data_IF_689544907830
#
_entry.id   IF_689544907830
#
_cell.length_a   1.000
_cell.length_b   1.000
_cell.length_c   1.000
_cell.angle_alpha   90.00
_cell.angle_beta   90.00
_cell.angle_gamma   90.00
#
_symmetry.space_group_name_H-M   'P 1'
#
loop_
_entity.id
_entity.type
_entity.pdbx_description
1 polymer ?
#
# COMPACT_ATOMS: atom_id res chain seq x y z
N UNK A 1 30.61 -57.09 22.90
CA UNK A 1 31.39 -56.66 21.75
C UNK A 1 31.71 -55.46 21.09
N UNK A 2 32.96 -55.14 21.22
CA UNK A 2 33.65 -54.30 20.93
C UNK A 2 33.33 -52.74 20.41
N UNK A 3 32.99 -51.58 20.57
CA UNK A 3 33.67 -50.30 20.36
C UNK A 3 34.25 -50.16 19.10
N UNK A 4 34.29 -48.11 18.95
CA UNK A 4 33.72 -47.70 18.42
C UNK A 4 34.70 -46.82 16.93
N UNK A 5 34.05 -45.12 17.14
CA UNK A 5 34.92 -44.20 16.18
C UNK A 5 34.26 -43.45 14.94
N UNK A 6 33.85 -42.83 15.74
CA UNK A 6 33.72 -41.34 15.75
C UNK A 6 34.93 -40.17 15.32
N UNK A 7 34.36 -38.95 15.39
CA UNK A 7 34.92 -37.53 14.96
C UNK A 7 35.65 -36.92 14.48
N UNK A 8 36.26 -35.82 13.60
CA UNK A 8 36.36 -34.58 13.92
C UNK A 8 38.00 -34.34 14.01
N UNK A 9 38.44 -33.15 13.36
CA UNK A 9 38.95 -31.85 13.69
C UNK A 9 40.92 -31.77 13.84
N UNK A 10 41.04 -31.24 12.88
CA UNK A 10 42.01 -29.86 12.64
C UNK A 10 43.25 -29.79 13.30
N UNK A 11 44.09 -28.77 12.55
CA UNK A 11 44.98 -27.72 12.48
C UNK A 11 46.61 -28.22 12.65
N UNK A 12 47.33 -26.89 11.97
CA UNK A 12 49.17 -27.07 12.16
C UNK A 12 49.35 -26.60 11.24
N UNK A 13 49.94 -25.60 11.06
CA UNK A 13 50.75 -24.78 10.01
C UNK A 13 52.20 -25.02 10.19
N UNK A 14 53.42 -24.67 9.24
CA UNK A 14 54.47 -24.43 9.30
C UNK A 14 55.29 -24.08 8.36
N UNK A 15 55.96 -22.79 7.76
CA UNK A 15 56.32 -22.37 6.77
C UNK A 15 58.17 -22.60 6.58
N UNK A 16 58.72 -22.99 5.35
CA UNK A 16 60.24 -22.34 5.24
C UNK A 16 60.66 -22.52 4.06
N UNK A 17 61.25 -21.67 2.73
CA UNK A 17 62.27 -21.89 2.20
C UNK A 17 61.94 -22.15 0.83
N UNK A 18 62.46 -21.27 -0.17
CA UNK A 18 62.93 -20.80 -1.00
C UNK A 18 63.29 -21.95 -2.46
N UNK A 19 63.10 -21.09 -3.38
CA UNK A 19 63.84 -20.94 -4.94
C UNK A 19 64.05 -21.69 -5.98
N UNK A 20 63.70 -21.48 -7.24
CA UNK A 20 64.54 -21.35 -8.69
C UNK A 20 63.56 -22.68 -9.04
N UNK A 21 62.60 -22.21 -10.43
CA UNK A 21 63.33 -21.84 -11.77
C UNK A 21 63.71 -22.59 -12.71
N UNK A 22 62.97 -23.69 -13.32
CA UNK A 22 63.55 -23.07 -14.86
C UNK A 22 63.02 -24.43 -16.32
N UNK A 23 62.60 -23.54 -16.94
CA UNK A 23 61.35 -23.79 -18.09
C UNK A 23 62.72 -24.98 -18.99
N UNK A 24 61.73 -25.68 -19.50
CA UNK A 24 61.70 -26.13 -20.80
C UNK A 24 60.74 -27.33 -21.64
N UNK A 25 60.35 -27.10 -23.06
CA UNK A 25 60.06 -27.28 -24.26
C UNK A 25 59.57 -28.97 -24.31
N UNK A 26 58.30 -28.83 -25.01
CA UNK A 26 58.18 -30.09 -26.36
C UNK A 26 58.55 -31.61 -26.32
N UNK A 27 57.49 -32.01 -26.66
CA UNK A 27 57.30 -32.89 -27.95
C UNK A 27 56.00 -33.85 -28.38
N UNK A 28 54.98 -33.26 -29.21
CA UNK A 28 53.86 -34.11 -29.56
C UNK A 28 54.08 -35.55 -29.36
N UNK A 29 52.89 -36.39 -29.50
CA UNK A 29 51.83 -36.64 -30.79
C UNK A 29 50.85 -37.90 -30.22
N UNK A 30 49.67 -38.28 -30.57
CA UNK A 30 48.23 -37.80 -30.64
C UNK A 30 47.22 -38.98 -30.01
N UNK A 31 45.85 -38.87 -30.57
CA UNK A 31 44.69 -39.36 -30.84
C UNK A 31 43.70 -39.16 -29.79
N UNK A 32 42.71 -38.37 -29.59
CA UNK A 32 41.38 -38.55 -30.11
C UNK A 32 40.73 -37.90 -29.95
N UNK A 33 40.01 -37.57 -31.75
CA UNK A 33 39.00 -36.31 -31.71
C UNK A 33 37.83 -36.92 -31.80
N UNK A 34 36.82 -36.68 -30.94
CA UNK A 34 35.33 -37.19 -31.18
C UNK A 34 34.58 -35.80 -31.72
N UNK A 35 33.94 -36.54 -32.62
CA UNK A 35 33.26 -35.54 -33.39
C UNK A 35 31.58 -36.27 -33.07
N UNK A 36 31.03 -34.21 -32.12
CA UNK A 36 29.89 -33.84 -31.75
C UNK A 36 28.90 -33.70 -33.04
N UNK A 37 27.91 -34.36 -32.91
CA UNK A 37 26.85 -34.68 -34.15
C UNK A 37 26.11 -32.98 -34.37
N UNK A 38 26.29 -32.44 -35.17
CA UNK A 38 25.36 -30.72 -35.52
C UNK A 38 24.01 -31.42 -35.72
N UNK A 39 23.20 -32.55 -36.07
CA UNK A 39 22.25 -32.87 -36.04
C UNK A 39 20.82 -33.09 -34.75
N UNK A 40 21.91 -32.50 -33.67
CA UNK A 40 21.26 -32.72 -32.15
C UNK A 40 20.68 -31.41 -31.94
N UNK A 41 21.29 -30.39 -32.26
CA UNK A 41 21.23 -29.16 -32.26
C UNK A 41 20.35 -28.59 -32.68
N UNK A 42 20.24 -28.35 -34.39
CA UNK A 42 19.25 -28.54 -35.22
C UNK A 42 17.74 -29.13 -34.81
N UNK A 43 17.70 -30.04 -34.14
CA UNK A 43 16.36 -30.67 -33.51
C UNK A 43 15.90 -30.72 -32.46
N UNK A 44 16.22 -29.81 -31.60
CA UNK A 44 16.37 -28.69 -30.47
C UNK A 44 15.69 -27.25 -31.34
N UNK A 45 16.07 -27.12 -31.84
CA UNK A 45 15.97 -25.94 -32.66
C UNK A 45 14.65 -25.49 -33.19
N UNK A 46 14.32 -27.16 -33.97
CA UNK A 46 13.17 -26.82 -34.62
C UNK A 46 11.87 -27.39 -33.34
N UNK A 47 12.12 -28.02 -32.91
CA UNK A 47 10.95 -28.09 -31.70
C UNK A 47 11.09 -27.13 -31.31
N UNK A 48 11.67 -25.81 -30.85
CA UNK A 48 11.50 -24.86 -29.65
C UNK A 48 10.68 -24.03 -30.83
N UNK A 49 11.04 -23.73 -32.43
CA UNK A 49 10.71 -22.99 -33.21
C UNK A 49 8.89 -23.49 -33.83
N UNK A 50 8.68 -25.08 -33.63
CA UNK A 50 6.87 -25.39 -33.45
C UNK A 50 6.94 -25.30 -32.40
N UNK A 51 7.33 -24.90 -31.24
CA UNK A 51 6.28 -24.83 -29.85
C UNK A 51 6.28 -23.18 -29.80
N UNK A 52 6.72 -22.27 -30.44
CA UNK A 52 6.48 -21.19 -30.45
C UNK A 52 5.52 -20.72 -31.62
N UNK A 53 5.53 -21.69 -33.22
CA UNK A 53 4.44 -21.61 -33.69
C UNK A 53 2.92 -21.94 -33.38
N UNK A 54 3.24 -22.77 -32.50
CA UNK A 54 1.63 -23.31 -32.08
C UNK A 54 1.14 -22.13 -30.75
N UNK A 55 2.28 -21.94 -30.21
CA UNK A 55 1.83 -20.87 -29.33
C UNK A 55 1.07 -19.26 -29.63
N UNK A 56 1.76 -19.12 -30.86
CA UNK A 56 1.31 -17.53 -31.84
C UNK A 56 -0.16 -18.06 -32.31
N UNK A 57 0.03 -19.22 -33.14
CA UNK A 57 -1.40 -19.98 -33.71
C UNK A 57 -2.64 -19.94 -32.64
N UNK A 58 -2.65 -20.31 -32.01
CA UNK A 58 -3.15 -20.44 -30.34
C UNK A 58 -3.77 -19.45 -29.77
N UNK A 59 -2.67 -18.24 -29.41
CA UNK A 59 -3.11 -16.92 -29.30
C UNK A 59 -3.75 -16.03 -30.16
N UNK A 60 -3.57 -16.01 -31.65
CA UNK A 60 -4.46 -15.58 -32.43
C UNK A 60 -5.88 -16.17 -32.77
N UNK A 61 -5.99 -17.93 -32.37
CA UNK A 61 -7.28 -18.57 -32.26
C UNK A 61 -8.21 -17.82 -31.41
N UNK A 62 -7.45 -17.52 -29.92
CA UNK A 62 -8.18 -17.51 -29.00
C UNK A 62 -8.73 -15.82 -29.16
N UNK A 63 -7.70 -14.98 -29.46
CA UNK A 63 -8.23 -13.19 -30.37
C UNK A 63 -9.01 -13.21 -30.84
N UNK A 64 -9.50 -13.76 -31.87
CA UNK A 64 -10.39 -14.36 -33.21
C UNK A 64 -11.22 -14.45 -33.04
N UNK A 65 -11.65 -15.32 -31.72
CA UNK A 65 -12.98 -16.12 -31.03
C UNK A 65 -13.55 -15.00 -30.39
N UNK A 66 -12.66 -14.11 -29.39
CA UNK A 66 -12.85 -12.94 -28.28
C UNK A 66 -13.28 -11.98 -29.36
N UNK A 67 -13.17 -11.51 -30.12
CA UNK A 67 -13.44 -10.84 -31.41
C UNK A 67 -14.19 -11.03 -32.76
N UNK A 68 -14.83 -12.49 -32.54
CA UNK A 68 -15.69 -12.94 -33.23
C UNK A 68 -17.15 -12.90 -32.18
N UNK A 69 -17.33 -12.79 -30.79
CA UNK A 69 -17.51 -12.94 -29.76
C UNK A 69 -18.37 -11.56 -29.28
N UNK A 70 -17.92 -10.41 -30.01
CA UNK A 70 -18.51 -9.09 -29.98
C UNK A 70 -19.22 -8.70 -31.30
N UNK A 71 -19.43 -9.60 -32.23
CA UNK A 71 -20.53 -9.01 -33.25
C UNK A 71 -22.09 -8.91 -33.12
N UNK A 72 -22.68 -8.37 -31.87
CA UNK A 72 -23.98 -8.51 -32.23
C UNK A 72 -24.51 -7.85 -33.48
N UNK A 73 -25.83 -8.52 -34.42
CA UNK A 73 -26.10 -8.34 -35.46
C UNK A 73 -27.01 -6.68 -35.78
N UNK A 74 -26.58 -6.11 -36.39
CA UNK A 74 -27.25 -4.85 -37.03
C UNK A 74 -28.74 -5.24 -37.11
N UNK A 75 -30.17 -4.77 -36.32
CA UNK A 75 -30.59 -4.82 -37.26
C UNK A 75 -31.16 -3.02 -37.81
N UNK A 76 -31.59 -3.60 -39.06
CA UNK A 76 -31.84 -2.00 -39.81
C UNK A 76 -33.43 -1.93 -38.82
N UNK A 77 -33.77 -0.99 -39.06
CA UNK A 77 -34.38 -0.31 -38.36
C UNK A 77 -35.60 0.12 -39.46
N UNK A 78 -36.85 -0.69 -39.71
CA UNK A 78 -38.22 -0.54 -40.23
C UNK A 78 -39.04 0.41 -39.40
N UNK A 79 -39.08 1.96 -39.94
CA UNK A 79 -39.89 2.29 -39.39
C UNK A 79 -41.71 1.36 -39.60
N UNK A 80 -42.49 1.02 -38.52
CA UNK A 80 -43.50 0.88 -38.28
C UNK A 80 -44.40 1.62 -37.52
N UNK A 81 -45.62 2.59 -37.88
CA UNK A 81 -46.24 3.47 -36.84
C UNK A 81 -47.53 2.26 -36.05
N UNK A 82 -47.43 2.30 -35.17
CA UNK A 82 -48.55 1.58 -34.44
C UNK A 82 -49.01 2.61 -32.91
N UNK A 83 -49.76 3.04 -32.55
CA UNK A 83 -50.77 3.69 -31.61
C UNK A 83 -50.10 2.97 -30.30
N UNK A 84 -50.45 4.31 -29.54
CA UNK A 84 -50.48 3.72 -27.93
C UNK A 84 -51.23 2.76 -27.50
N UNK A 85 -50.39 2.03 -26.55
CA UNK A 85 -50.98 1.17 -25.75
C UNK A 85 -50.40 1.14 -24.13
N UNK A 86 -50.96 1.93 -23.29
CA UNK A 86 -50.90 1.98 -22.06
C UNK A 86 -50.47 0.88 -20.76
N UNK A 87 -49.52 0.25 -20.82
CA UNK A 87 -48.80 -0.74 -20.01
C UNK A 87 -47.75 -0.45 -18.87
N UNK A 88 -48.24 -0.69 -17.66
CA UNK A 88 -47.96 -0.10 -16.27
C UNK A 88 -46.45 -1.13 -16.23
N UNK A 89 -45.25 -1.19 -16.91
CA UNK A 89 -44.46 -1.37 -16.37
C UNK A 89 -43.27 -0.75 -15.48
N UNK A 90 -43.22 -0.85 -14.39
CA UNK A 90 -42.51 -0.44 -13.40
C UNK A 90 -41.53 -0.56 -13.79
N UNK A 91 -40.32 0.51 -14.04
CA UNK A 91 -38.98 0.77 -14.23
C UNK A 91 -38.63 1.01 -12.94
N UNK A 92 -38.13 -0.18 -12.30
CA UNK A 92 -36.96 -0.18 -11.47
C UNK A 92 -36.27 0.83 -12.03
N UNK A 93 -36.16 2.37 -11.60
CA UNK A 93 -35.09 3.09 -11.66
C UNK A 93 -33.82 2.62 -10.89
N UNK A 94 -33.07 1.43 -11.87
CA UNK A 94 -31.67 1.66 -11.27
C UNK A 94 -31.14 3.28 -10.53
N UNK A 95 -31.00 3.55 -9.51
CA UNK A 95 -30.51 4.65 -8.95
C UNK A 95 -28.63 4.62 -9.16
N UNK A 96 -28.94 5.29 -10.34
CA UNK A 96 -27.20 5.16 -10.63
C UNK A 96 -26.66 6.64 -9.77
N UNK A 97 -26.38 5.63 -9.09
CA UNK A 97 -24.99 6.13 -8.25
C UNK A 97 -24.42 7.40 -8.98
N UNK A 98 -23.98 8.40 -8.36
CA UNK A 98 -23.01 9.68 -8.87
C UNK A 98 -21.27 8.83 -9.13
N UNK A 99 -20.75 9.58 -10.22
CA UNK A 99 -19.64 9.14 -10.64
C UNK A 99 -18.49 9.49 -9.57
N UNK A 100 -19.32 10.78 -8.38
CA UNK A 100 -18.10 11.05 -7.88
C UNK A 100 -17.61 9.95 -6.53
N UNK A 101 -18.59 9.14 -6.40
CA UNK A 101 -18.25 7.82 -5.65
C UNK A 101 -17.57 6.96 -5.56
N UNK A 102 -17.03 6.53 -7.35
CA UNK A 102 -15.97 6.06 -7.49
C UNK A 102 -14.51 6.68 -7.26
N UNK A 103 -14.22 7.79 -6.83
CA UNK A 103 -12.92 8.83 -5.98
C UNK A 103 -13.45 9.05 -4.90
N UNK A 104 -14.53 9.23 -4.03
CA UNK A 104 -14.80 9.71 -2.67
C UNK A 104 -15.85 8.63 -1.71
N UNK A 105 -15.38 7.98 -0.37
CA UNK A 105 -15.92 7.59 0.46
C UNK A 105 -15.96 8.43 1.78
N UNK A 106 -17.52 8.13 2.10
CA UNK A 106 -17.52 8.89 3.35
C UNK A 106 -17.82 8.11 4.77
N UNK A 107 -16.22 7.99 5.17
CA UNK A 107 -16.02 7.24 5.94
C UNK A 107 -16.71 7.27 6.97
N UNK A 108 -16.99 8.37 7.76
CA UNK A 108 -17.67 8.43 8.90
C UNK A 108 -19.39 7.78 8.87
N UNK A 109 -19.88 7.71 7.82
CA UNK A 109 -21.19 7.23 7.19
C UNK A 109 -21.12 5.54 7.08
N UNK A 110 -19.92 5.05 6.75
CA UNK A 110 -19.89 3.56 6.80
C UNK A 110 -19.56 2.36 8.12
N UNK A 111 -19.57 1.42 8.19
CA UNK A 111 -20.38 0.37 8.99
C UNK A 111 -18.79 0.61 9.87
N UNK A 112 -19.12 0.82 11.19
CA UNK A 112 -18.21 0.65 12.43
C UNK A 112 -18.60 -0.77 13.09
N UNK A 113 -16.91 -1.50 13.09
CA UNK A 113 -16.97 -2.72 13.81
C UNK A 113 -16.50 -2.52 15.17
N UNK A 114 -17.32 -2.81 16.25
CA UNK A 114 -17.02 -2.25 17.53
C UNK A 114 -16.68 -3.72 18.14
N UNK A 115 -15.30 -3.41 19.26
CA UNK A 115 -15.01 -4.34 19.93
C UNK A 115 -14.96 -3.39 21.41
N UNK A 116 -14.81 -4.76 22.46
CA UNK A 116 -14.59 -3.89 23.51
C UNK A 116 -13.94 -2.86 23.72
N UNK A 117 -12.67 -2.93 23.63
CA UNK A 117 -11.38 -2.16 23.11
C UNK A 117 -11.18 -1.14 22.63
N UNK A 118 -12.30 -1.16 21.47
CA UNK A 118 -12.15 -0.12 20.30
C UNK A 118 -13.00 -0.45 18.98
N UNK A 119 -12.82 0.27 17.68
CA UNK A 119 -13.56 0.04 16.89
C UNK A 119 -12.06 0.28 15.70
N UNK A 120 -13.36 -0.26 14.41
CA UNK A 120 -12.62 -0.30 13.13
C UNK A 120 -13.47 0.17 12.34
N UNK A 121 -13.47 1.24 11.33
CA UNK A 121 -14.11 1.58 10.07
C UNK A 121 -13.11 1.27 8.45
N UNK A 122 -13.90 0.92 7.53
CA UNK A 122 -13.18 0.82 6.56
C UNK A 122 -13.90 1.67 5.19
N UNK A 123 -12.43 2.52 4.29
CA UNK A 123 -12.88 2.56 2.40
C UNK A 123 -11.93 1.58 2.09
N UNK A 124 -12.87 0.29 1.61
CA UNK A 124 -12.20 -1.29 1.43
C UNK A 124 -13.00 -1.57 0.30
N UNK A 125 -12.34 -2.58 -0.42
CA UNK A 125 -13.30 -3.19 -1.56
C UNK A 125 -13.43 -4.67 -0.84
N UNK A 126 -14.92 -4.77 -0.74
CA UNK A 126 -15.45 -6.59 -0.39
C UNK A 126 -15.63 -7.34 -1.67
N UNK A 127 -15.19 -8.57 -1.72
CA UNK A 127 -15.72 -9.63 -3.00
C UNK A 127 -17.62 -9.71 -2.73
N UNK A 128 -18.12 -9.67 -1.33
CA UNK A 128 -19.69 -9.65 -1.63
C UNK A 128 -20.06 -8.54 -1.05
N UNK A 129 -21.08 -8.24 -2.33
CA UNK A 129 -21.94 -7.10 -2.55
C UNK A 129 -22.90 -6.75 -1.11
N UNK A 130 -23.38 -7.90 -0.63
CA UNK A 130 -23.86 -7.67 0.55
C UNK A 130 -23.06 -6.87 1.98
N UNK A 131 -21.87 -7.13 1.66
CA UNK A 131 -20.80 -6.12 3.00
C UNK A 131 -20.76 -5.03 2.90
N UNK A 132 -21.44 -4.36 1.77
CA UNK A 132 -21.28 -3.43 2.15
C UNK A 132 -22.43 -2.77 2.52
N UNK A 133 -22.25 -1.21 3.18
CA UNK A 133 -23.93 -0.58 3.82
C UNK A 133 -24.21 0.46 3.09
N UNK A 134 -24.04 0.80 1.84
CA UNK A 134 -24.33 1.63 0.39
C UNK A 134 -23.44 1.06 -0.90
N UNK A 135 -24.32 1.91 -1.53
CA UNK A 135 -23.90 1.69 -3.22
C UNK A 135 -22.94 2.76 -3.25
N UNK A 136 -22.48 3.33 -3.01
CA UNK A 136 -21.98 4.25 -2.46
C UNK A 136 -20.40 4.33 -1.80
N UNK A 137 -20.49 3.34 -1.29
CA UNK A 137 -19.33 2.62 -0.71
C UNK A 137 -19.18 1.59 -1.38
N UNK A 138 -20.16 0.84 -2.23
CA UNK A 138 -19.44 -0.16 -3.10
C UNK A 138 -19.41 0.23 -4.27
N UNK A 139 -19.35 1.32 -4.67
CA UNK A 139 -18.85 2.25 -6.14
C UNK A 139 -17.38 2.45 -5.44
N UNK A 140 -17.02 2.98 -4.57
CA UNK A 140 -15.35 3.09 -4.11
C UNK A 140 -14.54 2.12 -3.97
N UNK A 141 -15.30 0.73 -3.53
CA UNK A 141 -14.84 -0.23 -3.39
C UNK A 141 -14.53 -0.69 -4.76
N UNK A 142 -15.52 -0.82 -5.21
CA UNK A 142 -14.96 -1.34 -6.69
C UNK A 142 -14.07 -0.51 -7.68
N UNK A 143 -13.88 0.88 -7.48
CA UNK A 143 -12.95 1.76 -8.43
C UNK A 143 -11.89 0.93 -7.52
N UNK A 144 -11.57 1.19 -6.56
CA UNK A 144 -9.79 0.62 -5.50
C UNK A 144 -9.34 -0.85 -6.36
N UNK A 145 -10.34 -1.44 -6.50
CA UNK A 145 -10.35 -2.61 -7.13
C UNK A 145 -10.33 -3.24 -8.37
N UNK A 146 -10.98 -2.13 -9.56
CA UNK A 146 -10.40 -2.48 -11.00
C UNK A 146 -9.62 -1.65 -11.11
N UNK A 147 -8.95 -0.72 -10.53
CA UNK A 147 -7.95 -0.10 -10.80
C UNK A 147 -6.40 -0.27 -10.10
N UNK A 148 -6.82 -1.61 -9.80
CA UNK A 148 -5.18 -2.31 -9.29
C UNK A 148 -4.67 -1.72 -8.14
N UNK A 149 -4.97 -0.66 -7.87
CA UNK A 149 -4.85 0.73 -6.67
C UNK A 149 -3.35 -0.06 -5.52
N UNK A 150 -3.38 -1.24 -5.10
CA UNK A 150 -2.80 -1.50 -3.85
C UNK A 150 -3.07 -0.77 -2.55
N UNK A 151 -4.33 -0.32 -2.71
CA UNK A 151 -4.49 0.68 -1.48
C UNK A 151 -5.81 0.21 -1.03
N UNK A 152 -5.52 0.19 0.63
CA UNK A 152 -6.80 0.22 1.16
C UNK A 152 -6.87 0.88 2.63
N UNK A 153 -8.43 1.74 3.30
CA UNK A 153 -7.51 2.67 3.90
C UNK A 153 -8.73 2.41 5.06
N UNK A 154 -8.11 2.34 6.27
CA UNK A 154 -9.27 2.07 7.65
C UNK A 154 -9.15 3.02 8.53
N UNK A 155 -9.84 3.36 9.70
CA UNK A 155 -9.19 4.20 11.11
C UNK A 155 -9.55 2.90 12.39
N UNK A 156 -8.20 2.61 13.04
CA UNK A 156 -8.47 2.03 14.18
C UNK A 156 -8.54 3.06 15.70
N UNK A 157 -9.79 2.66 15.75
CA UNK A 157 -9.37 3.16 17.45
C UNK A 157 -9.35 2.59 18.45
N UNK A 158 -8.23 3.13 19.43
CA UNK A 158 -7.77 1.62 21.17
C UNK A 158 -8.35 2.88 21.37
N UNK A 159 -9.32 2.19 22.38
CA UNK A 159 -9.44 2.53 24.11
C UNK A 159 -8.48 2.63 24.83
N UNK A 160 -8.23 3.64 25.84
CA UNK A 160 -7.80 4.09 27.41
C UNK A 160 -7.25 2.92 27.51
N UNK A 161 -5.90 1.88 27.57
CA UNK A 161 -5.83 0.75 28.10
C UNK A 161 -5.78 -0.66 27.31
N UNK A 162 -6.54 -0.15 26.18
CA UNK A 162 -6.98 -1.24 25.41
C UNK A 162 -5.90 -1.99 24.45
N UNK A 163 -5.78 -2.86 23.81
CA UNK A 163 -4.59 -3.79 22.64
C UNK A 163 -5.62 -3.87 21.50
N UNK A 164 -4.90 -3.71 20.29
CA UNK A 164 -4.86 -4.54 18.86
C UNK A 164 -4.19 -5.80 19.76
N UNK A 165 -4.15 -7.10 19.56
CA UNK A 165 -4.17 -7.76 19.55
C UNK A 165 -2.91 -8.27 18.49
N UNK A 166 -1.69 -9.46 19.14
CA UNK A 166 -0.52 -9.76 17.67
C UNK A 166 -1.67 -10.24 16.79
N UNK A 167 -1.28 -9.38 14.95
CA UNK A 167 -1.63 -10.27 14.76
C UNK A 167 -0.86 -10.33 13.22
N UNK A 168 -0.97 -10.36 12.00
CA UNK A 168 -0.74 -9.89 10.92
C UNK A 168 -1.21 -9.90 9.16
N UNK A 169 -0.67 -9.49 8.41
CA UNK A 169 -1.36 -10.02 6.87
C UNK A 169 -0.97 -10.15 5.96
N UNK A 170 -1.69 -10.78 5.41
CA UNK A 170 -1.12 -11.94 4.33
C UNK A 170 -1.00 -11.29 2.82
N UNK A 171 -1.58 -10.39 2.48
CA UNK A 171 -1.64 -9.89 1.21
C UNK A 171 -1.02 -8.29 1.42
N UNK A 172 -1.12 -7.75 2.40
CA UNK A 172 -0.61 -5.95 2.72
C UNK A 172 0.61 -5.89 3.32
N UNK A 173 1.48 -4.92 3.28
CA UNK A 173 2.12 -4.17 3.71
C UNK A 173 1.28 -3.06 5.22
N UNK A 174 1.50 -2.58 6.07
CA UNK A 174 0.62 -1.94 6.90
C UNK A 174 1.44 -0.56 7.08
N UNK A 175 1.02 0.47 6.42
CA UNK A 175 1.44 2.06 7.05
C UNK A 175 0.06 2.85 8.20
N UNK A 176 0.64 3.33 9.23
CA UNK A 176 -0.42 4.00 9.85
C UNK A 176 0.21 5.27 10.13
N UNK A 177 -0.56 6.20 10.46
CA UNK A 177 -0.28 7.75 10.94
C UNK A 177 -1.13 7.62 12.32
N UNK A 178 -0.56 8.15 13.31
CA UNK A 178 -1.40 8.18 14.64
C UNK A 178 -1.60 9.70 14.61
N UNK A 179 -2.95 9.79 14.40
CA UNK A 179 -3.89 10.84 14.32
C UNK A 179 -3.81 11.64 16.38
N UNK A 180 -4.26 10.68 17.00
CA UNK A 180 -4.69 10.98 18.49
C UNK A 180 -3.87 10.06 19.55
N UNK A 181 -3.58 10.35 20.84
CA UNK A 181 -2.85 9.35 21.63
C UNK A 181 -1.84 8.93 21.57
N UNK A 182 -0.69 7.78 22.35
CA UNK A 182 0.14 7.36 22.65
C UNK A 182 -0.14 5.89 22.80
N UNK A 183 0.98 5.05 21.70
CA UNK A 183 1.19 3.90 21.82
C UNK A 183 2.13 3.17 21.55
N UNK A 184 1.91 1.82 22.57
CA UNK A 184 3.23 0.76 22.50
C UNK A 184 3.29 -0.39 21.65
N UNK A 185 4.25 -0.04 20.66
CA UNK A 185 4.27 -1.19 20.23
C UNK A 185 5.07 -2.33 20.12
N UNK A 186 4.88 -3.30 19.26
CA UNK A 186 5.46 -4.38 19.61
C UNK A 186 5.69 -5.40 17.92
N UNK A 187 6.69 -5.81 17.57
CA UNK A 187 6.77 -6.27 16.08
C UNK A 187 7.82 -7.61 16.41
N UNK A 188 7.64 -8.43 15.82
CA UNK A 188 8.87 -9.54 15.90
C UNK A 188 9.03 -9.31 14.46
N UNK A 189 10.43 -9.42 14.19
CA UNK A 189 11.37 -9.38 13.41
C UNK A 189 11.18 -10.33 12.43
N UNK A 190 12.06 -10.24 11.33
CA UNK A 190 12.09 -11.59 10.68
C UNK A 190 12.85 -12.76 10.88
N UNK A 191 12.84 -14.18 11.81
CA UNK A 191 13.03 -15.42 12.18
C UNK A 191 12.94 -15.26 13.34
N UNK A 192 11.71 -14.46 13.79
CA UNK A 192 11.32 -14.66 15.52
C UNK A 192 12.79 -14.84 16.39
N UNK A 193 13.72 -14.28 15.94
CA UNK A 193 15.04 -13.78 16.89
C UNK A 193 14.85 -12.83 17.95
N UNK A 194 14.22 -11.67 17.13
CA UNK A 194 14.13 -10.36 18.08
C UNK A 194 12.62 -10.02 18.19
N UNK A 195 11.86 -9.35 19.50
CA UNK A 195 11.40 -8.65 19.31
C UNK A 195 11.45 -6.67 19.73
N UNK A 196 11.00 -6.09 18.31
CA UNK A 196 11.42 -4.35 18.21
C UNK A 196 9.64 -4.16 19.11
N UNK A 197 10.52 -3.18 20.22
CA UNK A 197 9.71 -2.30 20.85
C UNK A 197 9.68 -1.17 20.78
N UNK A 198 8.68 -0.09 20.90
CA UNK A 198 9.04 0.88 21.22
C UNK A 198 7.47 1.89 21.39
N UNK A 199 7.80 3.01 21.53
CA UNK A 199 6.09 4.06 21.61
C UNK A 199 6.56 4.76 20.36
N UNK A 200 4.72 5.25 19.93
CA UNK A 200 4.79 6.43 19.22
C UNK A 200 3.54 7.03 19.64
N UNK A 201 4.04 8.53 19.06
CA UNK A 201 2.89 9.84 19.72
C UNK A 201 1.82 10.55 18.62
N UNK A 202 1.11 10.87 18.57
CA UNK A 202 0.38 11.74 17.57
C UNK A 202 1.21 12.40 16.55
N UNK A 203 1.26 12.45 15.49
CA UNK A 203 1.94 12.95 14.48
C UNK A 203 2.72 12.29 13.71
N UNK A 204 2.90 10.83 14.26
CA UNK A 204 4.26 9.41 14.00
C UNK A 204 4.06 8.50 13.00
N UNK A 205 4.38 8.09 11.89
CA UNK A 205 4.42 7.11 11.16
C UNK A 205 4.73 5.73 12.22
N UNK A 206 3.97 4.58 11.24
CA UNK A 206 4.62 3.16 11.95
C UNK A 206 4.40 2.16 10.09
N UNK A 207 5.43 1.51 10.40
CA UNK A 207 5.36 0.75 9.11
C UNK A 207 5.50 -0.88 9.35
N UNK A 208 4.43 -1.83 8.89
CA UNK A 208 4.31 -3.00 8.93
C UNK A 208 4.38 -3.87 7.86
N UNK A 209 5.86 -4.41 7.16
CA UNK A 209 5.87 -5.60 6.40
C UNK A 209 4.51 -6.84 6.04
N UNK A 210 4.33 -6.68 5.14
CA UNK A 210 3.48 -8.42 4.84
C UNK A 210 4.21 -9.12 5.70
N UNK A 211 3.14 -9.88 6.35
CA UNK A 211 3.55 -11.05 7.20
C UNK A 211 4.26 -11.29 8.70
N UNK A 212 4.09 -9.44 8.64
CA UNK A 212 5.18 -9.36 10.47
C UNK A 212 3.94 -9.26 10.72
N UNK A 213 4.21 -10.28 12.37
CA UNK A 213 3.61 -10.31 13.40
C UNK A 213 3.83 -9.15 14.22
N UNK A 214 2.83 -8.70 14.67
CA UNK A 214 2.89 -6.83 15.62
C UNK A 214 1.40 -6.69 16.39
N UNK A 215 1.51 -5.96 17.59
CA UNK A 215 0.45 -5.82 18.09
C UNK A 215 0.49 -4.23 18.39
N UNK A 216 -0.72 -3.42 18.87
CA UNK A 216 -0.41 -1.79 19.18
C UNK A 216 -1.52 -2.06 21.11
N UNK A 217 -0.35 -1.30 21.85
CA UNK A 217 -1.19 -1.39 22.82
C UNK A 217 -1.42 0.29 22.59
N UNK A 218 -2.53 0.81 23.73
CA UNK A 218 -2.89 2.41 24.32
C UNK A 218 -2.07 2.71 24.94
N UNK A 219 -1.26 3.76 25.27
CA UNK A 219 -0.44 3.75 26.76
C UNK A 219 -0.94 5.75 27.12
N UNK A 220 -1.80 5.68 28.20
CA UNK A 220 -1.79 6.77 28.46
C UNK A 220 -3.36 6.92 29.10
N UNK A 221 -3.53 8.26 29.17
CA UNK A 221 -5.35 8.24 29.29
C UNK A 221 -6.32 8.65 28.09
N UNK A 222 -6.23 8.94 27.16
CA UNK A 222 -6.76 8.95 26.15
C UNK A 222 -6.72 7.90 24.93
N UNK A 223 -8.04 7.71 24.36
CA UNK A 223 -8.15 6.62 23.05
C UNK A 223 -6.66 7.36 22.18
N UNK A 224 -6.35 6.01 21.24
CA UNK A 224 -5.60 5.85 20.34
C UNK A 224 -6.40 6.13 19.29
N UNK A 225 -6.06 7.04 17.86
CA UNK A 225 -6.62 7.41 16.55
C UNK A 225 -5.93 6.93 15.79
N UNK A 226 -5.97 5.44 15.13
CA UNK A 226 -4.72 5.56 13.98
C UNK A 226 -5.64 5.71 12.80
N UNK A 227 -4.78 5.96 11.68
CA UNK A 227 -5.04 5.94 10.19
C UNK A 227 -4.08 5.05 9.19
N UNK A 228 -4.77 3.86 9.33
CA UNK A 228 -4.09 2.47 8.63
C UNK A 228 -4.28 2.52 7.06
N UNK A 229 -3.11 2.76 6.47
CA UNK A 229 -3.37 1.87 4.61
C UNK A 229 -2.75 0.68 4.92
N UNK A 230 -3.20 0.27 4.11
CA UNK A 230 -2.66 -1.49 3.55
C UNK A 230 -2.42 -1.17 1.70
N UNK A 231 -1.47 -1.91 1.62
CA UNK A 231 -1.09 -2.12 0.70
C UNK A 231 -1.71 -3.42 -0.59
N UNK A 232 -2.81 -3.38 -0.28
CA UNK A 232 -3.86 -4.24 -1.28
C UNK A 232 -5.12 -3.66 -2.03
N UNK A 233 -5.83 -3.83 -2.88
CA UNK A 233 -6.75 -3.51 -3.39
C UNK A 233 -7.54 -4.47 -3.55
N UNK A 234 -7.37 -5.62 -3.06
CA UNK A 234 -8.50 -7.24 -2.50
C UNK A 234 -8.63 -6.31 -0.58
N UNK A 235 -9.96 -7.71 -0.61
CA UNK A 235 -10.25 -7.69 0.89
C UNK A 235 -9.14 -7.87 1.75
N UNK A 236 -8.22 -7.64 2.08
CA UNK A 236 -7.47 -7.63 3.22
C UNK A 236 -7.79 -8.81 4.64
N UNK A 237 -6.60 -9.31 3.91
CA UNK A 237 -6.61 -10.92 5.01
C UNK A 237 -5.69 -10.87 6.48
N UNK A 238 -6.33 -11.04 7.02
CA UNK A 238 -5.66 -10.64 8.31
C UNK A 238 -6.08 -11.95 9.48
N UNK A 239 -4.97 -12.46 10.05
CA UNK A 239 -4.85 -13.60 10.96
C UNK A 239 -4.31 -12.79 12.55
N UNK A 240 -5.30 -12.84 13.46
CA UNK A 240 -5.21 -12.81 15.18
C UNK A 240 -4.35 -14.37 15.33
N UNK A 241 -3.39 -14.37 16.43
CA UNK A 241 -2.78 -15.08 17.20
C UNK A 241 -3.90 -16.38 18.05
N UNK A 242 -4.68 -15.57 18.42
CA UNK A 242 -5.53 -16.35 19.38
C UNK A 242 -6.20 -17.20 18.14
N UNK A 243 -7.11 -16.82 17.04
CA UNK A 243 -7.79 -17.53 15.97
C UNK A 243 -6.36 -18.75 15.56
N UNK A 244 -5.04 -17.89 15.34
CA UNK A 244 -3.93 -19.41 15.15
C UNK A 244 -4.09 -20.34 16.35
N UNK A 245 -4.16 -20.08 16.64
CA UNK A 245 -4.03 -21.06 17.77
C UNK A 245 -4.99 -21.74 18.71
N UNK A 246 -6.30 -21.45 18.35
CA UNK A 246 -7.68 -22.12 18.59
C UNK A 246 -8.08 -23.06 17.13
N UNK A 247 -7.33 -22.42 15.63
CA UNK A 247 -7.35 -23.50 15.04
C UNK A 247 -6.26 -24.81 14.52
N UNK A 248 -5.66 -24.37 15.46
CA UNK A 248 -4.69 -25.64 15.47
C UNK A 248 -5.07 -26.82 15.96
N UNK A 249 -5.17 -27.75 15.40
CA UNK A 249 -5.83 -29.37 16.23
C UNK A 249 -4.93 -29.54 17.55
N UNK A 250 -5.56 -29.83 18.73
CA UNK A 250 -5.05 -29.41 19.73
C UNK A 250 -3.49 -30.49 20.13
N UNK A 251 -3.32 -31.85 19.30
CA UNK A 251 -2.35 -32.27 19.52
C UNK A 251 -1.19 -31.98 18.97
N UNK A 252 -1.48 -31.61 17.99
CA UNK A 252 -0.11 -30.80 16.98
C UNK A 252 0.19 -29.14 17.85
N UNK A 253 -0.89 -28.46 18.58
CA UNK A 253 -0.40 -27.57 19.28
C UNK A 253 0.20 -28.14 20.53
N UNK A 254 0.02 -29.08 21.07
CA UNK A 254 1.13 -29.58 22.36
C UNK A 254 2.06 -30.34 21.58
N UNK A 255 2.51 -31.09 20.33
CA UNK A 255 3.83 -30.99 20.22
C UNK A 255 4.48 -30.28 19.73
N UNK A 256 4.05 -29.40 19.17
CA UNK A 256 4.69 -27.71 19.18
C UNK A 256 5.36 -27.22 19.98
N UNK A 257 4.70 -26.73 20.79
CA UNK A 257 4.79 -26.17 22.32
C UNK A 257 5.27 -26.40 23.43
N UNK A 258 5.37 -28.24 23.47
CA UNK A 258 5.40 -28.88 24.04
C UNK A 258 5.06 -28.66 26.16
N UNK A 259 4.40 -28.16 26.32
CA UNK A 259 3.84 -27.55 27.62
C UNK A 259 3.74 -28.77 28.56
N UNK A 260 3.95 -28.32 29.84
CA UNK A 260 3.93 -29.75 30.54
C UNK A 260 2.80 -29.66 31.03
N UNK A 261 2.10 -30.88 31.34
CA UNK A 261 0.64 -31.31 30.88
C UNK A 261 0.47 -31.90 29.59
N UNK A 262 1.23 -31.32 28.70
CA UNK A 262 0.94 -31.76 27.37
C UNK A 262 -0.28 -31.34 26.08
N UNK A 263 -0.90 -32.24 26.00
CA UNK A 263 -2.08 -31.58 25.52
C UNK A 263 -3.48 -31.30 26.65
N UNK A 264 -3.26 -32.03 27.65
CA UNK A 264 -4.20 -31.66 28.79
C UNK A 264 -4.22 -30.18 29.34
N UNK A 265 -2.79 -29.76 29.12
CA UNK A 265 -2.60 -28.36 29.73
C UNK A 265 -3.63 -27.19 28.23
N UNK A 266 -3.22 -28.12 27.08
CA UNK A 266 -3.54 -27.02 25.85
C UNK A 266 -5.08 -26.99 26.16
N UNK A 267 -5.74 -27.85 26.08
CA UNK A 267 -7.36 -27.77 26.34
C UNK A 267 -7.67 -26.57 27.73
N UNK A 268 -7.13 -26.82 28.14
CA UNK A 268 -6.86 -25.56 29.71
C UNK A 268 -7.46 -23.86 28.65
N UNK A 269 -7.16 -23.72 27.77
CA UNK A 269 -7.12 -22.70 26.93
C UNK A 269 -8.53 -22.47 26.22
N UNK A 270 -9.39 -21.25 26.82
CA UNK A 270 -10.30 -21.11 26.71
C UNK A 270 -10.53 -19.67 25.15
N UNK A 271 -11.49 -20.30 24.15
CA UNK A 271 -11.94 -19.33 23.05
C UNK A 271 -12.58 -18.37 23.95
N UNK A 272 -12.46 -16.83 23.53
CA UNK A 272 -12.80 -16.12 23.88
C UNK A 272 -14.63 -16.12 23.67
N UNK A 273 -15.92 -15.75 23.84
CA UNK A 273 -17.00 -15.81 23.19
C UNK A 273 -16.87 -14.59 22.29
N UNK A 274 -16.48 -13.58 22.65
CA UNK A 274 -16.26 -12.47 21.62
C UNK A 274 -15.33 -12.17 21.05
N UNK A 275 -14.99 -11.93 19.71
CA UNK A 275 -14.44 -11.22 18.95
C UNK A 275 -13.14 -10.59 19.85
N UNK A 276 -11.90 -10.52 19.87
CA UNK A 276 -11.50 -10.15 20.68
C UNK A 276 -9.86 -9.23 20.23
N UNK A 277 -10.17 -9.00 18.64
CA UNK A 277 -9.52 -8.09 17.50
C UNK A 277 -9.08 -7.08 18.33
N UNK A 278 -9.85 -6.19 19.18
CA UNK A 278 -9.13 -5.05 20.16
C UNK A 278 -9.90 -5.35 21.04
N UNK A 279 -9.23 -5.94 22.19
CA UNK A 279 -9.89 -6.08 24.21
C UNK A 279 -9.36 -5.01 24.53
N UNK A 280 -9.77 -5.49 25.86
CA UNK A 280 -9.86 -4.46 26.61
C UNK A 280 -10.10 -5.28 28.13
N UNK A 281 -8.95 -5.86 28.43
CA UNK A 281 -8.59 -6.54 29.62
C UNK A 281 -8.59 -5.94 30.98
N UNK A 282 -9.71 -5.78 31.55
CA UNK A 282 -10.20 -5.36 32.79
C UNK A 282 -9.15 -5.74 34.16
N UNK A 283 -8.15 -6.73 33.90
CA UNK A 283 -7.14 -7.12 35.03
C UNK A 283 -5.77 -7.25 33.93
N UNK A 284 -5.61 -6.15 33.45
CA UNK A 284 -4.50 -5.96 32.48
C UNK A 284 -3.20 -5.83 33.80
N UNK A 285 -3.70 -5.26 34.46
CA UNK A 285 -2.27 -4.96 35.46
C UNK A 285 -1.98 -6.16 36.66
N UNK A 286 -2.98 -7.11 36.05
CA UNK A 286 -2.58 -8.07 37.50
C UNK A 286 -2.15 -9.50 36.17
N UNK A 287 -2.66 -9.20 34.59
CA UNK A 287 -2.11 -10.40 33.93
C UNK A 287 -0.35 -9.59 33.68
N UNK A 288 -0.08 -8.13 33.47
CA UNK A 288 1.49 -8.51 33.50
C UNK A 288 2.11 -8.56 34.65
N UNK A 289 2.67 -9.31 34.79
CA UNK A 289 3.67 -10.20 36.10
C UNK A 289 4.87 -9.54 35.88
N UNK A 290 5.41 -9.20 34.40
CA UNK A 290 6.48 -8.43 34.34
C UNK A 290 6.52 -7.91 32.60
N UNK A 291 6.12 -6.68 32.17
CA UNK A 291 6.44 -6.17 31.01
C UNK A 291 6.83 -5.46 30.90
N UNK A 292 8.56 -5.35 31.08
CA UNK A 292 9.57 -4.51 31.01
C UNK A 292 10.11 -4.49 29.80
N UNK A 293 9.54 -4.76 28.25
CA UNK A 293 10.11 -4.66 27.73
C UNK A 293 10.69 -3.22 26.95
N UNK A 294 12.08 -2.96 27.82
CA UNK A 294 12.33 -1.75 27.28
C UNK A 294 12.40 -1.43 25.93
N UNK A 295 12.68 -0.31 25.47
CA UNK A 295 12.31 -0.02 24.11
C UNK A 295 13.71 0.06 22.96
N UNK A 296 13.72 -1.01 22.15
CA UNK A 296 14.62 -1.31 21.64
C UNK A 296 15.55 -0.55 20.63
N UNK A 297 16.92 -1.04 20.38
CA UNK A 297 17.71 0.42 19.66
C UNK A 297 17.70 0.71 18.64
N UNK A 298 17.68 2.23 18.81
CA UNK A 298 17.29 2.84 17.37
C UNK A 298 17.13 2.41 15.96
N UNK A 299 18.51 1.97 15.63
CA UNK A 299 18.15 1.06 14.33
C UNK A 299 17.46 -0.05 14.17
N UNK A 300 16.91 -0.57 14.86
CA UNK A 300 15.57 -1.39 15.00
C UNK A 300 14.65 -0.75 14.89
N UNK A 301 14.37 -0.05 15.47
CA UNK A 301 13.55 1.01 15.68
C UNK A 301 12.88 1.96 14.35
N UNK A 302 13.74 2.05 13.66
CA UNK A 302 13.74 3.30 13.00
C UNK A 302 13.24 2.66 11.31
N UNK A 303 13.35 1.14 11.42
CA UNK A 303 12.96 0.91 10.33
C UNK A 303 11.15 0.44 10.08
N UNK A 304 10.54 0.30 11.48
CA UNK A 304 9.20 0.74 11.02
C UNK A 304 8.47 2.10 12.11
N UNK A 305 9.35 2.59 12.31
CA UNK A 305 9.17 4.48 12.80
C UNK A 305 9.91 4.88 11.78
N UNK A 306 9.01 5.99 11.86
CA UNK A 306 9.24 7.69 11.28
C UNK A 306 8.74 8.97 11.84
N UNK A 307 9.30 9.92 12.07
CA UNK A 307 8.47 10.98 12.87
C UNK A 307 8.58 11.79 12.21
N UNK A 308 7.14 11.79 11.65
CA UNK A 308 6.81 12.50 10.34
C UNK A 308 6.56 13.52 11.24
N UNK A 309 5.85 14.50 11.98
CA UNK A 309 5.88 15.68 13.12
C UNK A 309 7.12 16.16 13.13
N UNK A 310 8.04 15.36 13.34
CA UNK A 310 9.61 15.96 13.24
C UNK A 310 10.18 16.16 12.29
N UNK A 311 10.14 15.75 11.36
CA UNK A 311 10.30 15.61 10.11
C UNK A 311 9.94 17.23 8.72
N UNK A 312 11.41 17.28 7.82
CA UNK A 312 11.26 18.27 7.38
C UNK A 312 9.91 18.83 6.65
N UNK A 313 9.26 20.52 7.23
CA UNK A 313 8.55 21.01 6.24
C UNK A 313 9.25 21.17 4.90
N UNK A 314 8.39 21.23 3.99
CA UNK A 314 8.34 21.52 2.32
C UNK A 314 7.43 22.71 2.37
N UNK A 315 7.70 23.97 2.38
CA UNK A 315 6.64 25.23 2.59
C UNK A 315 6.67 25.57 1.26
N UNK A 316 5.49 25.66 1.06
CA UNK A 316 4.46 26.13 -0.21
C UNK A 316 4.27 27.81 -0.07
N UNK A 317 3.72 28.94 -1.23
CA UNK A 317 3.28 29.99 -0.64
C UNK A 317 1.47 29.56 -0.21
N UNK A 318 0.87 28.22 -0.67
CA UNK A 318 -0.61 28.24 -0.11
C UNK A 318 -0.51 26.94 0.77
N UNK A 319 0.61 26.12 1.93
CA UNK A 319 0.92 25.39 2.25
C UNK A 319 1.68 24.33 2.80
N UNK A 320 1.91 23.42 3.05
CA UNK A 320 3.12 22.82 3.92
C UNK A 320 2.93 21.68 3.42
N UNK A 321 4.05 20.62 3.09
CA UNK A 321 4.07 19.33 2.78
C UNK A 321 5.10 18.38 3.95
N UNK A 322 4.90 17.30 4.42
CA UNK A 322 6.20 16.67 5.02
C UNK A 322 5.66 15.22 4.48
N UNK A 323 6.81 14.69 4.89
CA UNK A 323 7.04 13.06 3.86
C UNK A 323 7.56 12.37 4.64
N UNK A 324 7.30 11.04 4.45
CA UNK A 324 7.43 9.73 5.32
C UNK A 324 7.63 8.67 3.68
N UNK A 325 8.90 8.85 3.54
CA UNK A 325 8.92 7.98 1.65
C UNK A 325 10.57 7.45 2.05
N UNK A 326 10.46 6.77 0.29
CA UNK A 326 11.40 6.51 0.09
C UNK A 326 12.22 7.65 -0.56
N UNK A 327 13.42 7.87 -0.42
CA UNK A 327 14.09 8.80 -1.61
C UNK A 327 15.53 7.56 -2.00
N UNK A 328 15.78 7.96 -3.26
CA UNK A 328 16.92 7.46 -4.00
C UNK A 328 17.94 7.63 -3.89
N UNK A 329 19.06 6.91 -3.47
CA UNK A 329 20.49 7.71 -2.75
C UNK A 329 20.16 8.47 -1.43
N UNK A 330 18.99 8.51 -0.72
CA UNK A 330 19.17 9.22 0.51
C UNK A 330 19.36 10.63 0.67
N UNK A 331 19.04 11.41 -0.41
CA UNK A 331 19.08 12.98 -0.71
C UNK A 331 18.61 13.19 0.17
N UNK A 332 19.10 14.17 0.91
CA UNK A 332 18.42 15.00 2.01
C UNK A 332 17.27 14.61 3.36
N UNK A 333 17.78 12.71 3.46
CA UNK A 333 17.28 12.82 4.43
C UNK A 333 18.58 12.33 5.62
N UNK A 334 18.10 12.14 6.67
CA UNK A 334 18.89 12.28 8.04
C UNK A 334 18.97 10.58 8.65
N UNK A 335 20.19 10.21 9.38
CA UNK A 335 20.26 8.78 9.86
C UNK A 335 18.76 7.83 9.39
N UNK A 336 18.23 8.42 10.71
CA UNK A 336 17.40 7.49 11.16
C UNK A 336 16.06 7.22 9.66
N UNK A 337 15.73 8.71 9.14
CA UNK A 337 14.72 8.82 7.99
C UNK A 337 15.49 7.87 6.65
N UNK A 338 17.50 7.56 6.81
CA UNK A 338 17.49 6.86 5.55
C UNK A 338 17.50 5.63 5.99
N UNK A 339 17.53 5.00 7.12
CA UNK A 339 16.81 3.68 7.74
C UNK A 339 15.12 3.28 7.26
N UNK A 340 14.39 4.23 7.48
CA UNK A 340 12.82 4.09 7.24
C UNK A 340 12.93 3.63 5.74
N UNK A 341 13.70 5.08 5.22
CA UNK A 341 13.45 4.96 3.51
C UNK A 341 13.81 3.37 2.78
N UNK A 342 15.10 3.18 3.44
CA UNK A 342 15.88 1.78 3.05
C UNK A 342 14.60 0.96 2.93
N UNK A 343 14.28 0.54 4.67
CA UNK A 343 13.18 -0.47 4.96
C UNK A 343 11.86 -0.40 4.06
N UNK A 344 11.19 1.03 3.86
CA UNK A 344 10.36 0.46 2.86
C UNK A 344 10.57 -0.02 1.57
N UNK A 345 11.73 0.05 1.37
CA UNK A 345 12.10 0.32 -0.44
C UNK A 345 12.39 -1.07 -0.66
N UNK A 346 12.73 -1.94 0.61
CA UNK A 346 13.13 -3.59 0.44
C UNK A 346 12.17 -4.51 0.46
N UNK A 347 10.63 -4.11 0.64
CA UNK A 347 9.63 -4.46 0.41
C UNK A 347 8.83 -3.94 -1.09
N UNK A 348 8.16 -4.91 -1.45
CA UNK A 348 7.16 -4.64 -2.51
C UNK A 348 6.28 -3.87 -1.96
N UNK A 349 5.50 -3.49 -3.24
CA UNK A 349 4.01 -2.46 -2.80
C UNK A 349 3.95 -1.98 -1.30
N UNK A 350 4.85 -1.35 -1.42
CA UNK A 350 4.71 -0.29 -0.09
C UNK A 350 4.32 1.22 -0.40
N UNK A 351 3.79 1.87 0.05
CA UNK A 351 3.05 2.85 0.15
C UNK A 351 4.47 4.55 0.25
N UNK A 352 4.09 5.66 -0.02
CA UNK A 352 4.73 6.75 0.53
C UNK A 352 3.51 7.46 1.24
N UNK A 353 3.74 7.93 2.52
CA UNK A 353 3.09 8.82 3.14
C UNK A 353 3.06 9.93 3.18
N UNK A 354 2.40 11.22 3.02
CA UNK A 354 2.97 12.29 3.54
C UNK A 354 1.76 13.26 4.35
N UNK A 355 1.95 14.02 4.75
CA UNK A 355 0.49 14.71 5.60
C UNK A 355 0.64 16.52 4.60
N UNK A 356 -0.47 16.77 4.23
CA UNK A 356 -0.52 17.96 2.91
C UNK A 356 -1.52 19.01 4.03
N UNK A 357 -0.83 20.06 4.61
CA UNK A 357 -1.83 21.37 4.89
C UNK A 357 -1.71 22.49 4.03
N UNK A 358 -3.01 22.72 3.71
CA UNK A 358 -3.54 23.47 2.38
C UNK A 358 -4.10 25.24 3.21
N UNK A 359 -3.44 25.99 2.93
CA UNK A 359 -4.26 27.35 3.89
C UNK A 359 -5.60 27.82 3.55
N UNK A 360 -6.20 27.92 4.01
CA UNK A 360 -7.59 28.83 3.59
C UNK A 360 -7.35 29.49 2.65
N UNK A 361 -8.11 29.82 1.45
CA UNK A 361 -8.33 29.45 0.20
C UNK A 361 -7.35 29.08 -0.75
N UNK A 362 -6.36 28.21 -0.56
CA UNK A 362 -5.13 27.76 -1.09
C UNK A 362 -5.70 26.43 -1.73
N UNK A 363 -4.67 26.49 -3.00
CA UNK A 363 -4.77 25.56 -3.95
C UNK A 363 -3.96 25.02 -4.29
N UNK A 364 -4.02 23.25 -3.99
CA UNK A 364 -3.33 22.18 -4.37
C UNK A 364 -3.26 22.31 -5.75
N UNK A 365 -2.70 23.08 -6.88
CA UNK A 365 -2.64 23.27 -8.29
C UNK A 365 -3.00 22.02 -9.21
N UNK A 366 -3.97 22.11 -10.74
CA UNK A 366 -3.99 20.57 -11.59
C UNK A 366 -2.75 19.90 -11.79
N UNK A 367 -2.72 18.76 -10.87
CA UNK A 367 -1.43 17.88 -11.10
C UNK A 367 -1.97 16.41 -11.54
N UNK A 368 -1.22 15.77 -11.67
CA UNK A 368 -0.82 14.24 -11.83
C UNK A 368 0.29 13.26 -11.55
N UNK A 369 0.21 12.17 -11.14
CA UNK A 369 1.41 11.32 -10.64
C UNK A 369 1.57 10.68 -11.80
N UNK A 370 2.81 10.15 -12.18
CA UNK A 370 3.43 9.55 -13.51
C UNK A 370 3.48 7.87 -12.63
N UNK A 371 3.68 7.68 -11.66
CA UNK A 371 4.19 6.63 -11.13
C UNK A 371 3.21 6.22 -9.74
N UNK A 372 2.10 6.64 -9.24
CA UNK A 372 1.52 6.39 -8.01
C UNK A 372 0.17 6.78 -8.17
N UNK A 373 -0.96 5.66 -7.92
CA UNK A 373 -1.94 6.31 -7.82
C UNK A 373 -2.16 7.18 -5.86
N UNK A 374 -3.24 7.81 -5.85
CA UNK A 374 -2.70 9.05 -4.64
C UNK A 374 -4.32 8.57 -3.66
N UNK A 375 -3.87 8.67 -2.57
CA UNK A 375 -5.16 8.07 -1.58
C UNK A 375 -5.36 9.07 -0.60
N UNK A 376 -6.11 9.91 -0.36
CA UNK A 376 -6.22 10.95 1.54
C UNK A 376 -7.20 10.82 2.53
N UNK A 377 -6.85 10.95 3.57
CA UNK A 377 -7.99 10.92 4.72
C UNK A 377 -7.87 12.15 4.28
N UNK A 378 -9.23 13.21 5.04
CA UNK A 378 -9.58 14.85 5.34
C UNK A 378 -9.42 14.26 6.73
N UNK A 379 -8.34 15.37 7.98
CA UNK A 379 -8.17 15.40 9.08
C UNK A 379 -8.61 16.74 9.99
N UNK A 380 -9.06 17.59 9.08
CA UNK A 380 -9.32 18.98 9.92
C UNK A 380 -9.46 19.69 8.10
N UNK A 381 -10.72 20.73 7.99
CA UNK A 381 -11.06 21.49 7.02
C UNK A 381 -11.85 21.11 5.93
N UNK A 382 -11.99 21.72 4.86
CA UNK A 382 -13.15 20.78 3.63
C UNK A 382 -12.12 21.60 2.48
N UNK A 383 -12.38 20.97 1.63
CA UNK A 383 -11.80 21.53 0.34
C UNK A 383 -12.89 21.29 -1.11
N UNK A 384 -13.08 21.75 -2.06
CA UNK A 384 -13.66 21.26 -3.69
C UNK A 384 -12.60 20.81 -4.45
N UNK A 385 -12.56 19.00 -4.66
CA UNK A 385 -11.67 18.61 -5.42
C UNK A 385 -12.77 18.73 -6.65
N UNK A 386 -11.68 18.60 -7.88
CA UNK A 386 -12.14 18.48 -9.23
C UNK A 386 -11.12 17.61 -9.97
N UNK A 387 -11.96 16.63 -10.61
CA UNK A 387 -11.27 15.61 -11.63
C UNK A 387 -11.03 15.95 -12.88
N UNK A 388 -10.37 16.05 -13.73
CA UNK A 388 -9.92 16.59 -14.90
C UNK A 388 -9.68 15.14 -15.83
N UNK A 389 -10.09 14.31 -16.84
CA UNK A 389 -10.00 13.25 -17.51
C UNK A 389 -10.58 13.11 -18.85
N UNK A 390 -10.95 12.31 -19.47
CA UNK A 390 -11.29 11.67 -20.92
C UNK A 390 -12.94 12.14 -20.97
N UNK A 391 -13.85 12.07 -19.68
CA UNK A 391 -14.90 12.80 -19.49
C UNK A 391 -15.18 13.88 -19.03
N UNK A 392 -16.66 14.05 -18.71
CA UNK A 392 -16.79 15.16 -18.00
C UNK A 392 -16.35 15.68 -16.71
N UNK A 393 -15.73 16.48 -17.12
CA UNK A 393 -14.94 17.54 -15.56
C UNK A 393 -15.98 17.07 -13.86
N UNK A 394 -16.04 16.02 -13.28
CA UNK A 394 -16.39 16.00 -12.24
C UNK A 394 -16.15 16.84 -10.62
N UNK A 395 -16.50 17.99 -10.39
CA UNK A 395 -16.56 18.68 -8.65
C UNK A 395 -16.72 18.02 -8.00
N UNK A 396 -16.38 17.60 -6.76
CA UNK A 396 -17.55 17.32 -5.30
C UNK A 396 -16.83 17.80 -4.02
N UNK A 397 -17.20 18.02 -3.58
CA UNK A 397 -16.82 18.72 -1.99
C UNK A 397 -16.35 17.37 -1.06
N UNK A 398 -15.38 17.92 0.09
CA UNK A 398 -15.10 16.90 1.11
C UNK A 398 -14.87 17.29 2.22
N UNK A 399 -14.84 16.66 3.35
CA UNK A 399 -14.83 17.41 4.63
C UNK A 399 -13.99 16.18 5.52
N UNK A 400 -14.19 16.86 7.16
CA UNK A 400 -13.26 15.61 7.97
C UNK A 400 -13.79 14.68 7.75
N UNK A 401 -12.85 13.17 7.67
CA UNK A 401 -13.49 12.19 7.70
C UNK A 401 -13.86 11.41 6.52
N UNK A 402 -13.91 12.45 5.18
CA UNK A 402 -13.70 11.82 3.80
C UNK A 402 -12.42 11.14 3.25
N UNK A 403 -12.78 10.19 3.19
CA UNK A 403 -11.22 9.36 2.08
C UNK A 403 -11.49 9.75 0.28
N UNK A 404 -10.74 9.93 -0.17
CA UNK A 404 -10.33 10.39 -1.51
C UNK A 404 -9.88 9.17 -2.29
N UNK A 405 -9.91 9.18 -3.06
CA UNK A 405 -8.62 8.07 -4.19
C UNK A 405 -8.56 8.89 -5.80
N UNK A 406 -7.44 9.01 -6.24
CA UNK A 406 -6.83 8.84 -7.22
C UNK A 406 -6.62 8.07 -8.17
N UNK A 407 -6.83 7.73 -9.10
CA UNK A 407 -5.83 6.49 -10.14
C UNK A 407 -4.57 7.02 -10.85
N UNK A 408 -3.70 6.77 -10.55
CA UNK A 408 -2.34 7.13 -11.72
C UNK A 408 -3.12 7.65 -13.29
N UNK A 409 -1.79 8.99 -13.04
CA UNK A 409 -2.20 9.87 -14.47
C UNK A 409 -3.88 10.32 -14.51
N UNK A 410 -4.41 10.55 -13.24
CA UNK A 410 -5.34 11.15 -13.27
C UNK A 410 -5.20 12.52 -12.99
N UNK A 411 -5.69 14.01 -13.51
CA UNK A 411 -5.32 14.98 -13.78
C UNK A 411 -6.35 15.63 -12.14
N UNK A 412 -5.91 16.14 -11.68
CA UNK A 412 -6.86 16.81 -10.35
C UNK A 412 -6.31 17.85 -9.32
N UNK A 413 -7.60 18.40 -9.21
CA UNK A 413 -6.85 19.74 -8.11
C UNK A 413 -7.63 19.58 -6.62
N UNK A 414 -7.01 20.19 -5.80
CA UNK A 414 -7.66 20.33 -4.26
C UNK A 414 -7.92 21.85 -3.77
N UNK A 415 -8.96 22.58 -3.88
CA UNK A 415 -9.03 23.93 -3.80
C UNK A 415 -9.40 23.42 -1.84
N UNK A 416 -8.90 24.18 -1.18
CA UNK A 416 -9.22 24.60 0.40
C UNK A 416 -10.79 26.14 -0.05
N UNK A 417 -11.88 25.75 0.88
CA UNK A 417 -13.17 26.16 0.62
C UNK A 417 -14.06 26.94 1.89
N UNK A 418 -12.74 26.63 2.71
CA UNK A 418 -13.79 27.03 4.49
C UNK A 418 -12.56 27.91 4.85
N UNK A 419 -13.04 28.13 6.21
CA UNK A 419 -12.22 29.40 6.53
C UNK A 419 -11.00 28.70 7.36
N UNK A 420 -11.15 27.73 7.15
CA UNK A 420 -9.91 26.91 8.25
C UNK A 420 -9.47 26.25 6.99
N UNK A 421 -7.60 25.86 7.75
CA UNK A 421 -6.45 24.83 6.88
C UNK A 421 -7.17 23.97 6.39
N UNK A 422 -6.87 23.29 5.70
CA UNK A 422 -7.17 21.87 5.16
C UNK A 422 -6.31 20.80 5.38
N UNK A 423 -6.09 19.91 6.33
CA UNK A 423 -5.26 19.01 6.62
C UNK A 423 -5.71 17.64 6.76
N UNK A 424 -4.81 17.04 5.61
CA UNK A 424 -4.81 15.74 5.43
C UNK A 424 -3.40 14.65 5.80
N UNK A 425 -3.79 13.57 5.56
CA UNK A 425 -3.01 12.77 5.68
C UNK A 425 -3.31 11.67 3.80
N UNK A 426 -2.11 11.87 3.39
CA UNK A 426 -2.10 11.60 1.86
C UNK A 426 -1.04 9.94 1.97
N UNK A 427 -1.72 8.77 1.12
CA UNK A 427 -0.47 8.17 0.81
C UNK A 427 -0.67 7.39 -0.58
N UNK A 428 0.45 7.23 -1.15
CA UNK A 428 0.91 6.89 -2.70
C UNK A 428 1.33 6.03 -3.36
N UNK A 429 0.61 4.89 -3.76
CA UNK A 429 0.80 3.59 -4.53
C UNK A 429 2.42 3.40 -4.91
N UNK A 430 3.39 4.10 -4.40
CA UNK A 430 4.88 3.38 -4.82
C UNK A 430 5.81 3.45 -3.89
N UNK A 431 6.55 2.30 -4.18
CA UNK A 431 7.68 2.03 -3.47
C UNK A 431 8.71 2.72 -3.73
N UNK A 432 8.91 3.71 -4.78
CA UNK A 432 10.47 4.71 -5.67
C UNK A 432 9.79 6.00 -5.22
N UNK A 433 10.54 6.91 -5.89
CA UNK A 433 10.61 8.52 -5.40
C UNK A 433 9.74 8.70 -6.17
N UNK A 434 8.15 9.09 -5.36
CA UNK A 434 6.85 9.99 -6.07
C UNK A 434 6.96 10.89 -7.45
N UNK A 435 6.98 10.74 -8.44
CA UNK A 435 7.19 11.68 -9.98
C UNK A 435 5.49 11.99 -10.10
N UNK A 436 5.48 13.92 -9.91
CA UNK A 436 4.57 14.36 -10.04
C UNK A 436 4.72 15.50 -11.24
N UNK A 437 3.54 16.13 -12.03
CA UNK A 437 3.71 16.67 -12.77
C UNK A 437 2.98 17.97 -12.50
N UNK A 438 3.01 19.03 -12.45
CA UNK A 438 2.13 20.35 -11.83
C UNK A 438 1.98 20.86 -13.16
N UNK A 439 0.48 21.33 -13.13
CA UNK A 439 0.23 22.85 -14.33
C UNK A 439 1.00 23.48 -14.96
N UNK A 440 1.39 24.48 -14.23
CA UNK A 440 2.38 24.97 -14.37
C UNK A 440 3.85 25.01 -15.12
N UNK A 441 4.25 23.96 -14.96
CA UNK A 441 5.49 23.47 -14.73
C UNK A 441 5.20 22.43 -16.40
N UNK A 442 4.16 21.94 -16.92
CA UNK A 442 3.89 21.08 -18.25
C UNK A 442 3.31 22.52 -19.24
N UNK A 443 3.09 23.63 -18.56
CA UNK A 443 2.65 24.86 -19.49
C UNK A 443 4.14 25.85 -20.16
N UNK A 444 4.52 25.65 -19.17
CA UNK A 444 6.06 26.39 -18.87
C UNK A 444 6.87 26.07 -19.66
N UNK A 445 7.22 24.41 -19.98
CA UNK A 445 7.73 23.27 -20.98
C UNK A 445 6.96 23.40 -22.43
N UNK A 446 6.06 23.74 -22.47
CA UNK A 446 5.52 23.41 -24.03
C UNK A 446 5.65 24.54 -24.36
N UNK A 447 6.46 24.89 -25.80
CA UNK A 447 7.02 25.78 -26.41
C UNK A 447 5.47 26.69 -26.51
N UNK A 448 5.43 27.97 -26.58
CA UNK A 448 4.65 29.18 -26.53
C UNK A 448 3.82 29.17 -27.86
N UNK A 449 4.84 28.81 -29.08
CA UNK A 449 3.55 28.25 -30.31
C UNK A 449 2.94 27.56 -30.67
N UNK A 450 3.33 26.43 -30.07
CA UNK A 450 2.15 25.15 -29.58
C UNK A 450 1.06 25.42 -29.04
N UNK A 451 1.29 26.09 -27.38
CA UNK A 451 0.40 27.11 -26.85
C UNK A 451 -0.78 27.68 -27.68
N UNK A 452 -0.18 28.30 -28.14
CA UNK A 452 -1.03 29.75 -29.31
C UNK A 452 -2.15 28.74 -30.54
N UNK A 453 -1.14 27.93 -31.02
CA UNK A 453 -2.12 27.11 -31.42
C UNK A 453 -3.69 26.40 -31.26
N UNK A 454 -3.07 25.86 -30.07
CA UNK A 454 -3.82 24.73 -29.04
C UNK A 454 -5.31 26.09 -28.40
N UNK A 455 -4.76 27.31 -27.90
CA UNK A 455 -5.23 27.77 -27.42
C UNK A 455 -5.86 29.34 -28.17
N UNK A 456 -5.50 29.18 -29.17
CA UNK A 456 -5.96 30.22 -30.77
C UNK A 456 -5.56 32.10 -29.99
N UNK A 457 -4.75 32.06 -29.51
CA UNK A 457 -4.45 32.86 -28.93
C UNK A 457 -2.67 33.52 -29.49
N UNK A 458 -2.41 34.92 -29.45
CA UNK A 458 -1.23 35.11 -29.78
C UNK A 458 0.36 34.60 -29.25
N UNK A 459 1.55 34.43 -29.50
CA UNK A 459 2.03 33.61 -28.98
C UNK A 459 2.94 34.62 -27.79
N UNK A 460 2.98 35.74 -28.01
CA UNK A 460 3.16 36.80 -26.74
C UNK A 460 2.40 37.16 -25.91
N UNK A 461 0.89 36.27 -25.84
CA UNK A 461 0.11 36.28 -24.66
C UNK A 461 0.41 35.23 -23.69
N UNK A 462 1.43 34.09 -24.01
CA UNK A 462 1.97 33.02 -23.08
C UNK A 462 3.26 33.62 -21.99
N UNK A 463 3.66 34.91 -22.68
CA UNK A 463 4.72 35.51 -21.32
C UNK A 463 3.91 36.30 -20.21
N UNK A 464 2.67 36.07 -20.20
CA UNK A 464 1.58 36.79 -19.42
C UNK A 464 1.72 36.07 -18.06
N UNK A 465 2.06 34.69 -18.76
CA UNK A 465 1.75 33.47 -17.18
C UNK A 465 3.15 33.85 -16.55
N UNK A 466 2.83 34.02 -15.66
CA UNK A 466 4.66 34.29 -14.88
C UNK A 466 4.99 32.86 -14.59
N UNK A 467 6.48 33.01 -14.58
CA UNK A 467 7.30 31.58 -13.77
C UNK A 467 7.73 32.42 -12.21
N UNK A 468 7.54 31.65 -11.46
CA UNK A 468 8.23 32.15 -10.11
C UNK A 468 9.27 30.96 -9.29
N UNK A 469 10.26 31.97 -8.88
CA UNK A 469 11.24 31.12 -8.32
C UNK A 469 10.98 30.18 -7.34
N UNK A 470 10.09 30.29 -6.74
CA UNK A 470 9.54 29.42 -5.09
C UNK A 470 8.32 28.48 -6.43
N UNK A 471 8.43 27.20 -6.26
CA UNK A 471 7.83 25.78 -6.01
C UNK A 471 6.09 26.43 -5.55
N UNK A 472 5.38 26.34 -7.07
CA UNK A 472 3.95 26.44 -6.53
C UNK A 472 2.74 25.64 -6.95
N UNK A 473 3.58 24.44 -6.12
CA UNK A 473 2.58 23.11 -6.34
C UNK A 473 1.18 23.19 -5.43
N UNK A 474 1.43 24.16 -4.04
CA UNK A 474 0.71 24.80 -3.26
C UNK A 474 0.40 26.22 -3.18
N UNK A 475 -0.38 26.86 -3.69
CA UNK A 475 -0.56 28.23 -4.24
C UNK A 475 -1.67 29.00 -3.37
N UNK A 476 -1.59 30.54 -3.46
CA UNK A 476 -2.82 31.08 -2.98
C UNK A 476 -3.09 31.97 -4.23
N UNK A 477 -4.32 32.40 -4.46
CA UNK A 477 -4.91 33.43 -5.36
C UNK A 477 -4.05 34.49 -5.70
#
# INVERSE_FOLDING_TARGET
MENPGFEMQEDGALSFSSKEAQAKTNKCSPYLQEKQNSSSLLKIFLVCLLASVITTLVGVLVLALVYSGQRSPKKEVEIITVKETVEKTTKTVEKTTDIQFQFLNHLTKSKVFEFQGGAIQWARYRKNAKDYSSDEEMKFGASINNQQSKMTVGTLQIKSKGLRVPHWHFNANEQGFLLQGSAWIGVIDEGANTVVTYNVTAGQVIFFPRNTLHWLKSVGNEDCLFLLFFSTHDELQTLDVDDVFFSTPEDIAARSLKPQGGVEFIRTFKRPKEDQAINLPSNLVELIQSASYVQSPADHVWKYFYDLKGSKEFKFPGGIIQWARYRKGGIGLNKNESIFSESINEHADTLTLGTLRIYTNGLRQPHFHFNAHEMGYVITGCAKIGIIGTGPSTDFNIGVGDVFFFPIGTQHYIKSICDEDLFMILAFSTGDQLETLDMDDYFHATADHILAQLFLKKQEEFKKIPRFNDDQAVNLP
#
